data_IF_741255621338
#
_entry.id   IF_741255621338
#
_cell.length_a   1.000
_cell.length_b   1.000
_cell.length_c   1.000
_cell.angle_alpha   90.00
_cell.angle_beta   90.00
_cell.angle_gamma   90.00
#
_symmetry.space_group_name_H-M   'P 1'
#
loop_
_entity.id
_entity.type
_entity.pdbx_description
1 polymer ?
#
# COMPACT_ATOMS: atom_id res chain seq x y z
N UNK A 1 9.14 35.63 -11.77
CA UNK A 1 7.28 35.06 -12.03
C UNK A 1 6.31 35.77 -11.09
N UNK A 2 4.82 35.17 -11.58
CA UNK A 2 3.83 35.25 -10.87
C UNK A 2 3.27 33.77 -11.06
N UNK A 3 3.07 33.39 -9.85
CA UNK A 3 2.59 31.53 -9.49
C UNK A 3 1.18 32.23 -9.24
N UNK A 4 0.26 31.88 -9.73
CA UNK A 4 -1.05 31.54 -9.30
C UNK A 4 -1.86 30.04 -9.11
N UNK A 5 -2.01 29.93 -8.38
CA UNK A 5 -2.63 28.54 -7.56
C UNK A 5 -3.88 29.25 -6.97
N UNK A 6 -5.10 28.64 -7.09
CA UNK A 6 -6.25 28.52 -6.93
C UNK A 6 -6.68 27.31 -6.09
N UNK A 7 -7.10 27.07 -4.95
CA UNK A 7 -7.72 26.04 -4.43
C UNK A 7 -9.02 26.55 -4.35
N UNK A 8 -10.06 26.70 -4.96
CA UNK A 8 -11.43 26.77 -5.30
C UNK A 8 -11.75 25.46 -4.32
N UNK A 9 -12.57 25.98 -3.15
CA UNK A 9 -13.28 25.08 -1.97
C UNK A 9 -12.95 26.21 -0.66
N UNK A 10 -13.69 27.11 -0.95
CA UNK A 10 -14.53 27.79 0.70
C UNK A 10 -14.35 29.31 0.42
N UNK A 11 -15.52 29.39 0.25
CA UNK A 11 -15.83 30.86 0.57
C UNK A 11 -16.96 31.34 1.98
N UNK A 12 -15.96 32.33 3.07
CA UNK A 12 -16.40 32.91 3.79
C UNK A 12 -16.58 34.30 4.20
N UNK A 13 -17.40 34.43 4.93
CA UNK A 13 -17.69 35.92 5.11
C UNK A 13 -16.76 36.62 6.64
N UNK A 14 -16.73 37.65 6.55
CA UNK A 14 -15.81 38.52 7.21
C UNK A 14 -15.80 38.82 8.70
N UNK A 15 -16.05 38.16 8.97
CA UNK A 15 -15.91 38.24 10.70
C UNK A 15 -15.44 36.74 11.40
N UNK A 16 -14.95 37.45 12.33
CA UNK A 16 -14.10 36.81 13.45
C UNK A 16 -12.41 36.12 13.23
N UNK A 17 -11.44 36.74 14.14
CA UNK A 17 -9.84 36.36 13.99
C UNK A 17 -9.64 35.34 14.33
N UNK A 18 -10.35 34.35 15.34
CA UNK A 18 -10.43 33.37 16.21
C UNK A 18 -10.86 32.28 15.08
N UNK A 19 -11.74 32.24 14.53
CA UNK A 19 -12.23 31.40 13.28
C UNK A 19 -11.26 31.49 12.06
N UNK A 20 -10.80 32.75 12.25
CA UNK A 20 -10.10 33.30 10.53
C UNK A 20 -8.53 31.98 11.32
N UNK A 21 -7.77 32.16 11.98
CA UNK A 21 -7.11 30.99 12.70
C UNK A 21 -7.19 29.70 12.32
N UNK A 22 -8.09 29.32 13.03
CA UNK A 22 -8.52 27.67 12.67
C UNK A 22 -8.83 27.12 11.59
N UNK A 23 -9.45 28.51 10.86
CA UNK A 23 -9.98 28.08 9.42
C UNK A 23 -8.51 28.15 8.48
N UNK A 24 -7.37 28.88 8.87
CA UNK A 24 -5.91 29.03 8.12
C UNK A 24 -5.33 27.94 8.58
N UNK A 25 -5.48 27.20 9.14
CA UNK A 25 -5.00 25.83 10.11
C UNK A 25 -5.51 24.73 8.85
N UNK A 26 -6.78 25.24 8.87
CA UNK A 26 -7.58 24.24 7.94
C UNK A 26 -7.58 24.71 6.35
N UNK A 27 -6.97 25.62 5.64
CA UNK A 27 -6.92 25.90 4.46
C UNK A 27 -6.03 25.48 3.53
N UNK A 28 -5.34 25.12 2.22
CA UNK A 28 -4.36 24.57 1.63
C UNK A 28 -2.96 25.36 1.94
N UNK A 29 -1.76 24.80 1.75
CA UNK A 29 -0.44 25.44 1.79
C UNK A 29 -0.48 25.22 0.77
N UNK A 30 0.75 26.34 -0.22
CA UNK A 30 1.66 25.77 -1.20
C UNK A 30 2.92 26.43 -0.93
N UNK A 31 4.11 25.25 -0.39
CA UNK A 31 4.96 25.75 -0.37
C UNK A 31 6.05 25.73 -1.55
N UNK A 32 6.75 27.04 -2.13
CA UNK A 32 7.89 26.83 -3.20
C UNK A 32 9.09 26.76 -2.60
N UNK A 33 10.18 25.71 -2.82
CA UNK A 33 11.35 25.40 -2.16
C UNK A 33 11.54 25.04 -0.76
N UNK A 34 10.07 24.63 0.08
CA UNK A 34 10.08 24.73 1.51
C UNK A 34 9.69 25.97 1.84
N UNK A 35 9.40 26.83 1.43
CA UNK A 35 8.92 28.44 2.16
C UNK A 35 7.47 28.03 2.03
N UNK A 36 6.00 28.09 2.85
CA UNK A 36 5.25 28.16 2.82
C UNK A 36 4.74 29.94 2.43
N UNK A 37 4.00 29.93 1.60
CA UNK A 37 2.85 30.88 1.05
C UNK A 37 1.83 30.85 1.18
N UNK A 38 0.84 29.90 2.30
CA UNK A 38 -0.61 30.10 2.22
C UNK A 38 -1.66 29.24 1.21
N UNK A 39 -2.69 29.72 1.04
CA UNK A 39 -3.70 29.06 0.28
C UNK A 39 -3.45 29.95 -0.85
N UNK A 40 -3.39 30.95 -0.84
CA UNK A 40 -4.02 31.76 -1.94
C UNK A 40 -2.18 32.62 -3.02
N UNK A 41 -1.52 31.92 -3.34
CA UNK A 41 -0.73 32.27 -4.01
C UNK A 41 -1.52 32.89 -5.48
N UNK A 42 -0.86 33.97 -5.70
CA UNK A 42 -1.21 35.18 -6.80
C UNK A 42 0.03 35.75 -6.89
N UNK A 43 0.64 35.64 -8.05
CA UNK A 43 1.56 36.84 -8.56
C UNK A 43 2.77 36.86 -7.80
N UNK A 44 3.36 35.73 -7.02
CA UNK A 44 4.03 35.34 -6.75
C UNK A 44 5.50 35.41 -7.34
N UNK A 45 6.94 36.40 -7.17
CA UNK A 45 7.90 36.46 -7.55
C UNK A 45 9.20 35.14 -7.35
N UNK A 46 9.22 34.58 -8.20
CA UNK A 46 9.95 33.41 -7.90
C UNK A 46 11.31 33.48 -8.91
N UNK A 47 12.80 33.30 -8.59
CA UNK A 47 13.71 32.92 -9.49
C UNK A 47 13.54 32.23 -10.65
N UNK A 48 14.99 32.48 -11.03
CA UNK A 48 14.47 31.20 -12.62
C UNK A 48 15.20 30.44 -12.35
N UNK A 49 14.81 29.23 -12.87
CA UNK A 49 15.51 27.76 -12.38
C UNK A 49 14.50 27.13 -12.05
N UNK A 50 14.97 25.73 -11.91
CA UNK A 50 13.99 24.47 -11.64
C UNK A 50 13.39 25.21 -9.75
N UNK A 51 12.19 24.89 -9.73
CA UNK A 51 11.35 25.16 -8.31
C UNK A 51 10.60 23.23 -7.91
N UNK A 52 10.76 23.36 -6.59
CA UNK A 52 9.87 22.20 -6.17
C UNK A 52 8.84 23.58 -5.70
N UNK A 53 7.38 23.03 -6.01
CA UNK A 53 6.35 22.99 -5.17
C UNK A 53 5.61 22.03 -4.49
N UNK A 54 5.22 22.42 -3.29
CA UNK A 54 4.47 21.12 -2.20
C UNK A 54 3.03 21.73 -2.25
N UNK A 55 2.18 21.20 -2.42
CA UNK A 55 0.98 21.51 -2.01
C UNK A 55 0.15 20.56 -0.90
N UNK A 56 0.05 21.21 0.62
CA UNK A 56 -0.85 20.68 1.64
C UNK A 56 -2.10 21.11 1.36
N UNK A 57 -2.98 20.31 1.94
CA UNK A 57 -4.45 20.40 2.50
C UNK A 57 -4.95 19.64 3.78
N UNK A 58 -4.88 19.70 5.36
CA UNK A 58 -5.54 19.02 6.31
C UNK A 58 -6.36 18.19 5.79
N UNK A 59 -6.94 16.79 6.08
CA UNK A 59 -7.25 15.94 5.36
C UNK A 59 -6.84 15.91 4.16
N UNK A 60 -6.22 15.90 2.95
CA UNK A 60 -5.74 15.80 2.16
C UNK A 60 -4.25 14.87 1.63
N UNK A 61 -4.01 13.93 0.59
CA UNK A 61 -2.69 14.16 0.78
C UNK A 61 -1.91 14.85 -0.11
N UNK A 62 -0.67 15.15 -0.39
CA UNK A 62 0.38 16.32 -0.48
C UNK A 62 0.43 15.86 -2.32
N UNK A 63 0.99 16.81 -2.40
CA UNK A 63 1.00 17.14 -3.92
C UNK A 63 2.35 17.46 -4.19
N UNK A 64 3.20 16.84 -5.05
CA UNK A 64 4.72 17.40 -5.07
C UNK A 64 4.51 17.68 -6.38
N UNK A 65 5.40 19.01 -7.29
CA UNK A 65 5.39 19.27 -8.64
C UNK A 65 6.46 19.90 -8.75
N UNK A 66 7.18 19.64 -9.86
CA UNK A 66 8.55 20.55 -10.28
C UNK A 66 8.45 21.26 -11.46
N UNK A 67 8.51 22.72 -11.27
CA UNK A 67 8.42 23.45 -12.41
C UNK A 67 9.84 24.11 -12.73
N UNK A 68 10.28 24.06 -14.14
CA UNK A 68 11.05 25.47 -14.21
C UNK A 68 10.37 26.65 -14.41
N UNK A 69 10.65 27.99 -14.01
CA UNK A 69 10.75 29.03 -14.31
C UNK A 69 11.21 29.69 -15.33
N UNK A 70 11.38 30.55 -16.36
CA UNK A 70 11.53 31.53 -16.99
C UNK A 70 11.40 32.60 -17.23
N UNK A 71 12.58 33.70 -17.59
CA UNK A 71 12.16 34.89 -17.32
C UNK A 71 11.33 35.80 -17.98
N UNK A 72 10.55 36.42 -17.81
CA UNK A 72 8.86 37.33 -18.41
C UNK A 72 8.05 36.21 -18.52
N UNK A 73 7.97 34.92 -18.31
CA UNK A 73 6.86 34.20 -18.61
C UNK A 73 6.31 33.65 -17.15
N UNK A 74 4.82 33.53 -17.06
CA UNK A 74 3.97 33.10 -16.50
C UNK A 74 3.38 31.42 -16.51
N UNK A 75 3.87 31.01 -15.39
CA UNK A 75 3.33 29.41 -15.18
C UNK A 75 1.88 29.77 -14.58
N UNK A 76 0.96 28.46 -14.78
CA UNK A 76 -0.50 28.59 -14.16
C UNK A 76 -0.97 27.24 -14.08
N UNK A 77 -1.60 26.73 -13.41
CA UNK A 77 -2.10 24.80 -12.72
C UNK A 77 -2.80 25.06 -12.74
N UNK A 78 -3.75 23.78 -12.23
CA UNK A 78 -4.46 23.42 -11.50
C UNK A 78 -4.28 21.78 -10.75
N UNK A 79 -4.71 22.00 -9.48
CA UNK A 79 -4.31 20.98 -8.90
C UNK A 79 -5.04 20.35 -8.06
N UNK A 80 -5.78 19.25 -8.41
CA UNK A 80 -6.93 18.52 -7.33
C UNK A 80 -6.26 17.62 -5.84
N UNK A 81 -6.16 18.17 -4.69
CA UNK A 81 -5.52 17.19 -3.84
C UNK A 81 -6.70 16.21 -3.55
N UNK A 82 -6.24 15.00 -3.59
CA UNK A 82 -7.21 13.85 -3.02
C UNK A 82 -6.99 13.72 -1.61
N UNK A 83 -8.49 13.62 -1.56
CA UNK A 83 -9.08 13.27 0.75
C UNK A 83 -7.97 12.65 0.70
N UNK A 84 -7.24 12.80 2.18
CA UNK A 84 -6.93 11.46 2.74
C UNK A 84 -7.99 10.86 3.46
N UNK A 85 -8.41 9.73 2.89
CA UNK A 85 -9.06 9.11 3.57
C UNK A 85 -8.84 8.12 4.76
N UNK A 86 -9.59 8.05 5.59
CA UNK A 86 -9.08 7.24 7.10
C UNK A 86 -10.26 5.85 6.68
N UNK A 87 -9.64 5.21 6.34
CA UNK A 87 -10.04 4.08 5.95
C UNK A 87 -10.32 3.18 7.25
N UNK A 88 -11.51 2.67 8.04
CA UNK A 88 -11.50 2.25 9.10
C UNK A 88 -12.54 1.11 9.14
N UNK A 89 -12.19 0.12 9.65
CA UNK A 89 -13.24 -1.80 9.43
C UNK A 89 -13.29 -1.56 11.03
N UNK A 90 -14.83 -2.30 11.28
CA UNK A 90 -15.05 -2.59 12.81
C UNK A 90 -14.49 -4.10 12.72
N UNK A 91 -13.38 -4.40 13.79
CA UNK A 91 -12.71 -5.75 13.59
C UNK A 91 -12.92 -6.23 15.17
N UNK A 92 -13.18 -7.82 15.18
CA UNK A 92 -13.29 -8.54 16.49
C UNK A 92 -12.99 -9.44 16.33
N UNK A 93 -11.50 -9.92 17.23
CA UNK A 93 -11.07 -10.96 17.67
C UNK A 93 -9.47 -10.78 18.17
N UNK A 94 -9.07 -11.97 17.84
CA UNK A 94 -7.35 -12.14 18.10
C UNK A 94 -6.51 -12.34 16.89
N UNK A 95 -5.55 -11.84 16.75
CA UNK A 95 -4.84 -11.44 15.93
C UNK A 95 -5.49 -10.94 14.63
N UNK A 96 -5.68 -9.26 14.74
CA UNK A 96 -5.61 -8.37 13.72
C UNK A 96 -4.38 -8.05 13.04
N UNK A 97 -4.26 -8.46 12.02
CA UNK A 97 -3.16 -7.72 11.26
C UNK A 97 -3.81 -7.31 9.84
N UNK A 98 -3.02 -6.17 9.35
CA UNK A 98 -3.61 -5.91 8.35
C UNK A 98 -1.94 -5.44 7.19
N UNK A 99 -2.01 -5.13 6.30
CA UNK A 99 -0.71 -4.84 5.26
C UNK A 99 -1.37 -4.61 3.81
N UNK A 100 -0.53 -3.28 3.34
CA UNK A 100 -1.03 -2.86 1.97
C UNK A 100 -0.45 -4.13 0.91
N UNK A 101 -1.19 -4.44 0.36
CA UNK A 101 -0.95 -5.70 -0.87
C UNK A 101 -0.55 -5.18 -2.04
N UNK A 102 -0.48 -3.87 -2.27
CA UNK A 102 -0.34 -3.13 -3.53
C UNK A 102 -1.58 -3.47 -4.49
N UNK A 103 -2.19 -2.53 -5.87
CA UNK A 103 -2.54 -2.85 -6.52
C UNK A 103 -3.07 -3.53 -7.16
N UNK A 104 -3.59 -5.05 -6.55
CA UNK A 104 -3.87 -6.46 -6.70
C UNK A 104 -5.63 -5.63 -7.54
N UNK A 105 -6.04 -4.91 -7.82
CA UNK A 105 -7.44 -4.87 -8.92
C UNK A 105 -7.07 -4.43 -10.06
N UNK A 106 -5.96 -3.44 -10.46
CA UNK A 106 -5.43 -2.62 -11.41
C UNK A 106 -5.73 -1.03 -11.55
N UNK A 107 -6.87 -0.93 -10.32
CA UNK A 107 -6.73 1.15 -10.68
C UNK A 107 -5.75 2.19 -10.36
N UNK A 108 -4.49 1.18 -10.33
CA UNK A 108 -3.39 2.49 -9.29
C UNK A 108 -3.31 2.88 -8.50
N UNK A 109 -3.88 1.95 -7.34
CA UNK A 109 -4.18 2.71 -5.83
C UNK A 109 -3.52 1.07 -4.96
N UNK A 110 -3.22 1.14 -4.16
CA UNK A 110 -2.89 0.09 -3.29
C UNK A 110 -3.93 -0.39 -3.04
N UNK A 111 -4.30 -1.74 -2.61
CA UNK A 111 -5.36 -2.27 -1.77
C UNK A 111 -4.55 -2.90 -0.73
N UNK A 112 -5.56 -3.24 0.11
CA UNK A 112 -5.33 -3.31 2.14
C UNK A 112 -5.41 -4.93 2.31
N UNK A 113 -4.91 -6.62 2.34
CA UNK A 113 -5.16 -7.56 2.98
C UNK A 113 -5.25 -7.49 4.42
N UNK A 114 -6.42 -7.60 5.21
CA UNK A 114 -6.56 -7.99 6.41
C UNK A 114 -6.76 -9.39 7.04
N UNK A 115 -5.94 -9.77 8.02
CA UNK A 115 -6.72 -11.20 8.70
C UNK A 115 -7.72 -10.98 9.69
N UNK A 116 -8.25 -11.83 10.05
CA UNK A 116 -9.67 -12.44 11.15
C UNK A 116 -9.83 -13.14 11.12
N UNK A 117 -9.10 -13.96 12.41
CA UNK A 117 -8.97 -15.26 12.84
C UNK A 117 -8.43 -16.28 11.58
N UNK A 118 -9.15 -16.77 10.99
CA UNK A 118 -9.05 -18.04 9.79
C UNK A 118 -9.15 -17.53 8.56
N UNK A 119 -9.29 -16.15 8.54
CA UNK A 119 -9.61 -15.60 7.17
C UNK A 119 -8.75 -14.27 6.86
N UNK A 120 -8.41 -14.20 5.40
CA UNK A 120 -7.33 -13.39 5.09
C UNK A 120 -8.62 -12.44 3.64
N UNK A 121 -8.95 -11.59 3.76
CA UNK A 121 -9.70 -10.82 3.32
C UNK A 121 -8.98 -9.63 2.70
N UNK A 122 -8.72 -9.50 0.93
CA UNK A 122 -8.25 -8.08 0.59
C UNK A 122 -9.68 -6.87 0.04
N UNK A 123 -9.02 -5.83 0.60
CA UNK A 123 -10.30 -5.04 0.37
C UNK A 123 -9.42 -3.45 -0.32
N UNK A 124 -10.27 -3.14 -1.69
CA UNK A 124 -10.38 -2.04 -1.91
C UNK A 124 -10.48 -1.07 -1.02
N UNK A 125 -9.92 -0.16 -0.32
CA UNK A 125 -10.27 0.54 0.80
C UNK A 125 -10.44 1.89 0.29
N UNK A 126 -10.21 2.33 -1.05
CA UNK A 126 -10.80 3.56 -1.71
C UNK A 126 -12.46 3.44 -1.71
N UNK A 127 -12.88 2.51 -2.52
CA UNK A 127 -14.58 2.34 -2.51
C UNK A 127 -15.08 1.23 -1.50
N UNK A 128 -14.42 0.98 -0.48
CA UNK A 128 -14.77 -0.02 0.81
C UNK A 128 -15.46 -1.34 -0.03
N UNK A 129 -14.88 -1.99 -1.20
CA UNK A 129 -15.39 -3.40 -1.80
C UNK A 129 -14.27 -4.12 -1.13
N UNK A 130 -15.06 -5.32 -0.90
CA UNK A 130 -14.16 -6.90 -0.95
C UNK A 130 -13.54 -7.10 -1.79
N UNK A 131 -12.37 -7.33 -2.58
CA UNK A 131 -11.72 -8.35 -3.85
C UNK A 131 -12.30 -9.69 -3.39
N UNK A 132 -11.23 -10.05 -2.61
CA UNK A 132 -11.42 -11.47 -2.21
C UNK A 132 -10.81 -12.14 -0.94
N UNK A 133 -11.38 -13.20 -0.56
CA UNK A 133 -11.23 -13.73 1.05
C UNK A 133 -10.56 -15.18 0.07
N UNK A 134 -9.68 -15.57 1.00
CA UNK A 134 -9.68 -16.80 1.55
C UNK A 134 -9.12 -17.51 2.80
N UNK A 135 -9.99 -18.83 3.54
CA UNK A 135 -10.01 -19.14 4.82
C UNK A 135 -8.51 -20.16 5.03
N UNK A 136 -7.68 -19.66 5.77
CA UNK A 136 -6.33 -20.41 6.13
C UNK A 136 -7.07 -21.28 7.46
N UNK A 137 -6.13 -22.49 7.67
CA UNK A 137 -6.20 -23.35 8.57
C UNK A 137 -5.75 -22.65 10.02
N UNK A 138 -6.49 -23.56 11.23
CA UNK A 138 -5.98 -22.72 12.51
C UNK A 138 -4.40 -23.12 12.62
N UNK A 139 -3.56 -22.19 12.86
CA UNK A 139 -2.23 -22.70 12.86
C UNK A 139 -1.37 -22.36 11.53
N UNK A 140 -1.90 -21.86 10.40
CA UNK A 140 -1.71 -22.08 9.63
C UNK A 140 -0.20 -20.25 9.31
N UNK A 141 0.52 -20.30 8.58
CA UNK A 141 1.59 -19.34 8.40
C UNK A 141 1.11 -18.88 6.64
N UNK A 142 1.47 -17.18 7.17
CA UNK A 142 1.74 -16.54 6.09
C UNK A 142 2.15 -15.64 5.82
N UNK A 143 2.52 -15.26 4.44
CA UNK A 143 3.84 -14.47 3.62
C UNK A 143 2.99 -13.61 2.78
N UNK A 144 3.17 -12.58 2.63
CA UNK A 144 3.18 -12.04 1.32
C UNK A 144 4.71 -11.38 0.43
N UNK A 145 4.32 -11.50 -0.87
CA UNK A 145 5.52 -11.59 -1.75
C UNK A 145 4.54 -11.31 -2.82
N UNK A 146 5.41 -10.50 -4.17
CA UNK A 146 5.43 -10.61 -5.51
C UNK A 146 5.68 -11.84 -5.69
N UNK A 147 5.92 -12.84 -6.12
CA UNK A 147 6.49 -14.20 -6.55
C UNK A 147 6.54 -14.18 -8.00
N UNK A 148 5.20 -13.58 -8.47
CA UNK A 148 5.39 -13.87 -10.10
C UNK A 148 5.42 -12.56 -10.94
N UNK A 149 6.15 -11.58 -10.06
CA UNK A 149 6.83 -10.38 -10.40
C UNK A 149 5.37 -9.70 -11.20
N UNK A 150 4.32 -9.68 -10.86
CA UNK A 150 3.31 -8.39 -11.39
C UNK A 150 3.24 -7.06 -10.93
N UNK A 151 3.52 -6.78 -9.86
CA UNK A 151 3.35 -6.15 -9.19
C UNK A 151 2.49 -5.46 -7.73
N UNK A 152 1.79 -7.05 -7.63
CA UNK A 152 1.09 -6.96 -6.40
C UNK A 152 1.38 -8.28 -5.94
N UNK A 153 1.23 -8.50 -4.44
CA UNK A 153 1.69 -8.88 -3.62
C UNK A 153 1.04 -10.38 -3.83
N UNK A 154 1.50 -11.48 -3.76
CA UNK A 154 0.86 -12.73 -3.69
C UNK A 154 0.65 -13.26 -2.55
N UNK A 155 -0.12 -14.01 -2.07
CA UNK A 155 -0.46 -14.74 -0.64
C UNK A 155 0.28 -16.39 -0.65
N UNK A 156 1.49 -16.39 0.27
CA UNK A 156 2.01 -17.71 0.39
C UNK A 156 1.05 -18.53 1.58
N UNK A 157 0.67 -19.54 1.51
CA UNK A 157 0.10 -20.11 3.16
C UNK A 157 0.47 -21.43 3.33
N UNK A 158 1.21 -21.25 4.36
CA UNK A 158 1.82 -23.13 4.99
C UNK A 158 1.11 -23.21 5.71
N UNK A 159 0.54 -24.95 5.80
CA UNK A 159 0.12 -25.38 6.67
C UNK A 159 0.65 -26.20 7.60
N UNK A 160 1.60 -26.06 8.45
CA UNK A 160 2.25 -27.13 9.02
C UNK A 160 1.33 -28.74 9.58
N UNK A 161 1.69 -29.89 9.20
CA UNK A 161 1.06 -31.11 9.62
C UNK A 161 2.07 -32.01 10.26
N UNK A 162 1.21 -32.53 11.36
CA UNK A 162 2.16 -33.79 11.53
C UNK A 162 2.49 -35.12 10.36
N UNK A 163 1.46 -34.94 9.46
CA UNK A 163 1.58 -36.36 8.85
C UNK A 163 2.44 -35.46 7.23
N UNK A 164 2.57 -34.20 7.22
CA UNK A 164 2.77 -33.75 6.27
C UNK A 164 2.76 -32.16 6.02
N UNK A 165 3.39 -31.27 5.53
CA UNK A 165 3.13 -29.94 5.09
C UNK A 165 2.93 -29.24 4.07
N UNK A 166 2.01 -28.71 4.11
CA UNK A 166 1.05 -28.00 2.81
C UNK A 166 1.25 -26.39 2.02
N UNK A 167 1.93 -25.85 1.17
CA UNK A 167 1.98 -24.82 0.49
C UNK A 167 1.11 -24.54 -0.30
N UNK A 168 0.57 -23.68 0.18
CA UNK A 168 -0.47 -22.93 -1.71
C UNK A 168 0.11 -21.52 -1.25
N UNK A 169 -0.16 -20.98 -2.81
CA UNK A 169 0.08 -19.91 -3.19
C UNK A 169 -1.22 -19.36 -4.35
N UNK A 170 -1.62 -17.84 -3.84
CA UNK A 170 -2.97 -17.63 -4.04
C UNK A 170 -2.03 -16.32 -4.95
N UNK A 171 -2.55 -15.72 -5.56
CA UNK A 171 -2.24 -14.88 -7.01
C UNK A 171 -2.74 -13.16 -6.46
N UNK A 172 -1.71 -12.42 -6.04
CA UNK A 172 -2.56 -11.02 -5.46
C UNK A 172 -3.36 -10.18 -6.50
N UNK A 173 -3.03 -10.67 -7.52
CA UNK A 173 -3.75 -9.72 -8.94
C UNK A 173 -5.39 -10.79 -9.22
N UNK A 174 -6.30 -9.73 -9.49
CA UNK A 174 -7.64 -10.42 -9.79
C UNK A 174 -8.14 -11.32 -9.22
N UNK A 175 -7.90 -11.85 -8.30
CA UNK A 175 -8.84 -13.14 -7.68
C UNK A 175 -10.15 -12.84 -7.89
N UNK A 176 -10.83 -14.44 -8.17
CA UNK A 176 -12.68 -14.46 -7.97
C UNK A 176 -12.76 -13.96 -6.44
N UNK A 177 -13.78 -13.99 -5.50
CA UNK A 177 -14.12 -13.63 -4.46
C UNK A 177 -14.24 -14.60 -3.67
N UNK A 178 -13.50 -15.88 -4.00
CA UNK A 178 -13.05 -17.21 -3.67
C UNK A 178 -12.27 -17.70 -4.79
N UNK A 179 -10.70 -17.93 -4.61
CA UNK A 179 -9.80 -18.16 -5.61
C UNK A 179 -9.34 -19.71 -4.69
N UNK A 180 -9.33 -20.06 -5.99
CA UNK A 180 -8.00 -21.58 -6.04
C UNK A 180 -6.83 -21.12 -5.83
N UNK A 181 -5.71 -21.85 -5.22
CA UNK A 181 -4.63 -21.43 -5.33
C UNK A 181 -4.15 -21.99 -6.52
N UNK A 182 -3.13 -20.94 -7.40
CA UNK A 182 -2.64 -21.03 -8.18
C UNK A 182 -1.62 -22.19 -8.46
N UNK A 183 -0.93 -22.18 -7.38
CA UNK A 183 -0.13 -23.19 -6.98
C UNK A 183 0.09 -23.73 -5.91
N UNK A 184 0.05 -25.16 -5.48
CA UNK A 184 0.12 -26.00 -4.24
C UNK A 184 1.13 -27.27 -4.20
N UNK A 185 1.94 -27.35 -3.31
CA UNK A 185 2.54 -28.03 -2.76
C UNK A 185 2.51 -28.83 -1.82
N UNK A 186 2.47 -30.11 -1.85
CA UNK A 186 2.36 -30.71 -0.60
C UNK A 186 3.96 -31.74 -0.30
N UNK A 187 4.41 -31.60 1.15
CA UNK A 187 5.63 -32.63 1.63
C UNK A 187 5.32 -33.27 2.64
N UNK A 188 5.29 -34.89 1.82
CA UNK A 188 5.38 -36.02 3.32
C UNK A 188 6.16 -35.84 4.83
N UNK A 189 5.60 -36.34 5.66
CA UNK A 189 6.29 -35.92 6.95
C UNK A 189 7.60 -35.67 7.13
N UNK A 190 8.08 -35.25 6.89
CA UNK A 190 9.77 -34.71 7.63
C UNK A 190 9.33 -35.32 9.52
N UNK A 191 10.24 -36.17 10.01
CA UNK A 191 9.83 -36.04 11.48
C UNK A 191 10.05 -34.69 11.98
N UNK A 192 8.51 -34.72 12.41
CA UNK A 192 8.04 -33.39 13.13
C UNK A 192 8.78 -32.36 13.56
N UNK A 193 9.03 -31.53 13.49
CA UNK A 193 10.15 -30.68 13.94
C UNK A 193 9.34 -29.87 15.35
N UNK A 194 10.18 -30.11 16.38
CA UNK A 194 9.96 -29.79 17.64
C UNK A 194 10.02 -28.13 17.20
N UNK A 195 8.52 -27.56 17.52
CA UNK A 195 8.38 -26.45 17.67
C UNK A 195 9.74 -25.25 17.20
N UNK A 196 9.83 -25.06 16.20
CA UNK A 196 10.88 -23.65 15.82
C UNK A 196 10.08 -22.78 15.03
N UNK A 197 9.36 -21.87 14.64
CA UNK A 197 8.68 -21.30 13.86
C UNK A 197 9.34 -21.19 12.58
N UNK A 198 8.08 -21.67 11.38
CA UNK A 198 8.63 -21.85 9.93
C UNK A 198 8.80 -20.46 9.69
N UNK A 199 9.07 -19.76 8.64
CA UNK A 199 9.16 -18.23 8.59
C UNK A 199 8.83 -18.63 6.61
N UNK A 200 7.54 -18.07 5.95
CA UNK A 200 7.63 -17.64 5.00
C UNK A 200 8.22 -16.69 4.54
N UNK A 201 9.80 -16.63 3.91
CA UNK A 201 10.30 -15.81 3.23
C UNK A 201 10.09 -15.61 1.70
N UNK A 202 10.35 -14.11 1.31
CA UNK A 202 10.54 -13.93 0.05
C UNK A 202 11.82 -13.63 -0.34
N UNK A 203 12.58 -14.06 -0.90
CA UNK A 203 13.61 -13.97 -1.86
C UNK A 203 13.72 -13.17 -2.76
N UNK A 204 13.87 -11.75 -2.93
CA UNK A 204 13.84 -10.63 -4.20
C UNK A 204 14.91 -11.34 -5.23
N UNK A 205 13.96 -11.96 -6.32
CA UNK A 205 15.10 -11.97 -7.84
C UNK A 205 15.87 -10.79 -8.33
N UNK A 206 16.95 -10.55 -9.21
CA UNK A 206 17.54 -9.66 -9.70
C UNK A 206 16.54 -9.20 -11.05
N UNK A 207 15.79 -10.40 -11.63
CA UNK A 207 14.89 -10.45 -12.95
C UNK A 207 13.73 -10.00 -12.72
N UNK A 208 13.39 -9.58 -11.66
CA UNK A 208 11.75 -8.95 -11.10
C UNK A 208 10.92 -10.65 -10.62
N UNK A 209 10.11 -10.60 -9.79
CA UNK A 209 9.71 -11.35 -9.13
C UNK A 209 10.53 -12.02 -7.83
N UNK A 210 9.95 -12.86 -6.93
CA UNK A 210 10.40 -13.80 -5.73
C UNK A 210 10.77 -15.00 -5.72
N UNK A 211 11.64 -15.72 -4.95
CA UNK A 211 11.89 -17.10 -4.62
C UNK A 211 10.93 -16.95 -3.57
N UNK A 212 9.73 -17.82 -3.62
CA UNK A 212 9.36 -18.39 -1.77
C UNK A 212 10.15 -19.34 -1.57
N UNK A 213 10.39 -19.00 -0.14
CA UNK A 213 11.41 -19.47 0.99
C UNK A 213 10.82 -19.89 2.06
N UNK A 214 10.35 -21.35 2.24
CA UNK A 214 9.72 -21.57 3.76
C UNK A 214 10.73 -22.27 4.22
N UNK A 215 10.98 -21.36 5.34
CA UNK A 215 12.09 -21.86 6.37
C UNK A 215 11.97 -22.46 7.16
N UNK A 216 12.25 -24.11 7.73
CA UNK A 216 11.70 -24.45 8.99
C UNK A 216 12.82 -24.56 10.16
N UNK A 217 12.87 -24.69 11.56
CA UNK A 217 14.08 -24.92 11.94
C UNK A 217 13.62 -26.32 12.40
N UNK A 218 14.93 -26.74 11.63
CA UNK A 218 14.60 -28.35 12.19
C UNK A 218 16.04 -28.58 12.65
N UNK A 219 16.24 -28.61 14.29
CA UNK A 219 17.23 -29.62 14.82
C UNK A 219 18.52 -28.44 14.90
N UNK A 220 18.23 -27.37 14.07
CA UNK A 220 19.45 -26.51 14.36
C UNK A 220 20.13 -26.16 12.75
N UNK A 221 19.18 -26.73 11.58
CA UNK A 221 19.05 -26.54 10.22
C UNK A 221 18.20 -25.98 9.75
N UNK A 222 18.24 -25.26 8.32
CA UNK A 222 17.23 -23.93 7.75
C UNK A 222 17.06 -25.18 5.92
N UNK A 223 15.84 -25.75 6.17
CA UNK A 223 15.45 -26.32 4.89
C UNK A 223 14.89 -25.46 4.12
N UNK A 224 14.91 -25.18 3.23
CA UNK A 224 14.50 -23.80 2.33
C UNK A 224 13.88 -24.75 1.03
N UNK A 225 12.64 -24.73 0.72
CA UNK A 225 12.04 -25.27 -0.26
C UNK A 225 11.86 -23.84 -1.28
N UNK A 226 12.38 -23.88 -2.55
CA UNK A 226 11.82 -22.98 -3.29
C UNK A 226 11.12 -23.21 -4.20
N UNK A 227 10.19 -22.63 -4.51
CA UNK A 227 9.18 -22.38 -5.03
C UNK A 227 9.17 -21.51 -6.48
N UNK A 228 10.11 -21.87 -7.86
CA UNK A 228 9.50 -20.74 -8.92
C UNK A 228 8.24 -20.44 -9.44
N UNK A 229 7.68 -19.29 -9.76
CA UNK A 229 6.56 -18.79 -10.53
C UNK A 229 7.24 -19.07 -11.82
N UNK A 230 6.43 -20.14 -12.21
CA UNK A 230 7.06 -20.32 -14.18
C UNK A 230 6.41 -19.07 -14.88
N UNK A 231 6.82 -18.28 -14.93
CA UNK A 231 6.40 -17.24 -16.04
C UNK A 231 5.66 -17.74 -17.13
N UNK A 232 4.13 -18.14 -17.14
CA UNK A 232 3.22 -18.29 -18.63
C UNK A 232 2.85 -16.96 -19.17
#
# INVERSE_FOLDING_TARGET
MRVAIDTHGCRLNRFESDAMAQALEQAGHVLVDGKDYGSRLRELPVDTGPHELLLRHHGYVDEHLHWTATAGRTRRGFVALRKALAWSRPASGSFLEAHWLGDANGDGLDDLVSRRFNLLTAYDPWDDRELWQVSVREGALYGLCDVDGDGALDVAVLWPGKEGSELLLYGGRAMQRRPAPRWAVSVDAAPAPRLGLGAVACVPQAAGGADLVVAGLHAGEVEAYGARGDRR
#
